data_IF_919299274352
#
_entry.id   IF_919299274352
#
_cell.length_a   1.000
_cell.length_b   1.000
_cell.length_c   1.000
_cell.angle_alpha   90.00
_cell.angle_beta   90.00
_cell.angle_gamma   90.00
#
_symmetry.space_group_name_H-M   'P 1'
#
loop_
_entity.id
_entity.type
_entity.pdbx_description
1 polymer ?
#
# COMPACT_ATOMS: atom_id res chain seq x y z
N UNK A 1 0.98 16.03 5.28
CA UNK A 1 0.96 15.32 4.16
C UNK A 1 -0.14 14.21 4.25
N UNK A 2 -1.05 14.62 3.05
CA UNK A 2 -2.33 13.18 2.81
C UNK A 2 -1.88 12.48 2.85
N UNK A 3 -2.65 11.35 3.09
CA UNK A 3 -2.56 10.11 2.32
C UNK A 3 -2.47 9.91 0.69
N UNK A 4 -2.87 10.61 0.13
CA UNK A 4 -2.71 10.57 -1.74
C UNK A 4 -0.94 11.11 -1.77
N UNK A 5 -0.57 12.47 -1.32
CA UNK A 5 0.70 12.94 -1.26
C UNK A 5 1.88 11.50 -0.69
N UNK A 6 1.23 10.76 0.27
CA UNK A 6 2.00 9.96 0.35
C UNK A 6 1.78 8.55 -0.16
N UNK A 7 0.96 8.31 -0.70
CA UNK A 7 1.06 7.22 -1.90
C UNK A 7 1.77 7.60 -3.07
N UNK A 8 1.78 8.91 -3.61
CA UNK A 8 2.34 9.40 -4.56
C UNK A 8 3.86 9.25 -4.59
N UNK A 9 4.03 9.54 -3.58
CA UNK A 9 5.67 9.54 -2.89
C UNK A 9 6.56 8.20 -3.09
N UNK A 10 5.54 7.59 -2.33
CA UNK A 10 6.05 5.80 -2.50
C UNK A 10 6.27 5.55 -3.85
N UNK A 11 5.10 5.79 -4.98
CA UNK A 11 5.15 5.27 -6.28
C UNK A 11 5.99 6.04 -7.11
N UNK A 12 6.17 7.10 -6.78
CA UNK A 12 7.82 7.64 -6.86
C UNK A 12 9.03 7.18 -7.04
N UNK A 13 9.26 6.72 -5.88
CA UNK A 13 10.04 6.28 -4.99
C UNK A 13 10.53 4.80 -5.95
N UNK A 14 9.34 4.05 -5.62
CA UNK A 14 9.28 2.59 -6.58
C UNK A 14 9.83 2.62 -7.55
N UNK A 15 9.40 3.55 -9.09
CA UNK A 15 9.66 3.82 -9.97
C UNK A 15 10.58 4.22 -10.23
N UNK A 16 11.73 4.91 -9.65
CA UNK A 16 13.23 5.35 -9.23
C UNK A 16 13.92 3.69 -9.14
N UNK A 17 13.43 3.22 -7.96
CA UNK A 17 14.23 2.17 -7.46
C UNK A 17 14.45 0.81 -8.72
N UNK A 18 13.14 0.85 -9.32
CA UNK A 18 13.02 -0.40 -10.17
C UNK A 18 13.99 0.35 -11.81
N UNK A 19 14.05 1.54 -11.99
CA UNK A 19 14.70 1.95 -13.08
C UNK A 19 16.32 1.77 -12.33
N UNK A 20 16.64 2.18 -11.74
CA UNK A 20 17.91 1.51 -11.45
C UNK A 20 18.35 0.20 -11.68
N UNK A 21 17.61 -0.38 -11.06
CA UNK A 21 17.58 -1.64 -11.00
C UNK A 21 17.54 -2.55 -13.01
N UNK A 22 17.73 -1.38 -13.65
CA UNK A 22 17.35 -1.81 -15.16
C UNK A 22 16.36 -2.06 -15.50
N UNK A 23 15.63 -1.68 -14.86
CA UNK A 23 14.01 -2.38 -15.33
C UNK A 23 13.16 -1.02 -16.15
N UNK A 24 12.01 -1.18 -16.53
CA UNK A 24 11.46 -0.14 -17.84
C UNK A 24 9.85 0.26 -16.70
N UNK A 25 9.51 0.51 -15.51
CA UNK A 25 8.68 0.43 -14.64
C UNK A 25 7.40 1.72 -15.22
N UNK A 26 6.27 1.31 -14.89
CA UNK A 26 5.47 1.89 -15.48
C UNK A 26 4.40 2.28 -13.87
N UNK A 27 3.75 3.39 -13.79
CA UNK A 27 1.94 3.68 -13.05
C UNK A 27 1.02 2.94 -13.52
N UNK A 28 0.42 1.76 -13.09
CA UNK A 28 -0.94 1.26 -13.69
C UNK A 28 -1.79 1.91 -12.14
N UNK A 29 -1.69 2.34 -11.71
CA UNK A 29 -3.33 2.53 -10.28
C UNK A 29 -4.27 2.91 -11.07
N UNK A 30 -4.58 3.47 -12.26
CA UNK A 30 -5.42 4.01 -13.04
C UNK A 30 -6.44 2.81 -13.99
N UNK A 31 -5.17 1.80 -14.51
CA UNK A 31 -5.35 0.86 -15.54
C UNK A 31 -6.38 -0.13 -14.48
N UNK A 32 -7.00 -0.10 -13.11
CA UNK A 32 -8.22 -1.28 -13.53
C UNK A 32 -7.23 -2.78 -12.72
N UNK A 33 -6.14 -2.62 -12.74
CA UNK A 33 -4.86 -3.72 -12.32
C UNK A 33 -4.88 -4.09 -11.37
N UNK A 34 -5.09 -5.35 -10.24
CA UNK A 34 -4.94 -5.14 -8.83
C UNK A 34 -3.58 -4.98 -8.11
N UNK A 35 -2.60 -4.46 -9.02
CA UNK A 35 -1.65 -4.16 -8.32
C UNK A 35 -1.08 -2.48 -9.02
N UNK A 36 0.03 -1.48 -8.34
CA UNK A 36 0.02 -0.45 -8.80
C UNK A 36 1.65 0.29 -9.77
N UNK A 37 1.86 -0.89 -9.51
CA UNK A 37 3.30 -0.60 -10.99
C UNK A 37 3.44 -1.83 -11.55
N UNK A 38 3.97 -1.66 -12.73
CA UNK A 38 4.03 -3.30 -13.63
C UNK A 38 5.90 -2.66 -14.28
N UNK A 39 6.46 -3.73 -13.29
CA UNK A 39 7.92 -4.05 -13.60
C UNK A 39 7.99 -4.94 -14.45
N UNK A 40 8.07 -5.10 -15.51
CA UNK A 40 8.05 -6.77 -15.74
C UNK A 40 9.78 -7.26 -15.17
N UNK A 41 9.73 -8.73 -15.16
CA UNK A 41 8.76 -9.97 -14.98
C UNK A 41 7.81 -9.23 -13.74
N UNK A 42 7.63 -8.38 -12.60
CA UNK A 42 6.87 -7.96 -11.57
C UNK A 42 5.90 -7.06 -11.38
N UNK A 43 4.53 -7.84 -10.62
CA UNK A 43 3.26 -6.73 -10.93
C UNK A 43 4.03 -6.79 -9.59
N UNK A 44 3.62 -5.04 -9.08
CA UNK A 44 4.20 -4.58 -7.46
C UNK A 44 2.65 -4.00 -7.05
N UNK A 45 2.44 -4.45 -6.37
CA UNK A 45 1.88 -3.51 -5.39
C UNK A 45 2.46 -2.67 -3.89
N UNK A 46 1.94 -1.56 -3.99
CA UNK A 46 2.98 -0.55 -2.84
C UNK A 46 1.97 -0.37 -1.97
N UNK A 47 2.50 -0.27 -0.53
CA UNK A 47 1.92 0.28 0.56
C UNK A 47 2.84 0.98 1.30
N UNK A 48 2.05 2.13 1.28
CA UNK A 48 2.47 3.40 1.59
C UNK A 48 2.72 3.72 2.94
N UNK A 49 3.41 4.38 4.13
CA UNK A 49 3.65 5.05 5.43
C UNK A 49 4.81 6.41 5.32
N UNK A 50 3.73 6.87 5.74
CA UNK A 50 4.25 8.70 5.93
C UNK A 50 5.74 8.36 6.79
N UNK A 51 5.37 7.03 7.98
CA UNK A 51 6.41 7.14 9.20
C UNK A 51 7.04 5.71 9.27
N UNK A 52 7.30 4.70 10.16
CA UNK A 52 8.17 3.29 9.84
C UNK A 52 6.61 2.49 9.97
N UNK A 53 6.65 1.78 9.16
CA UNK A 53 5.47 0.09 8.91
C UNK A 53 6.04 -0.81 9.90
N UNK A 54 6.78 -0.61 11.03
CA UNK A 54 6.95 -1.59 12.07
C UNK A 54 5.62 -2.09 12.39
N UNK A 55 5.36 -2.94 12.53
CA UNK A 55 4.48 -2.96 13.38
C UNK A 55 2.94 -2.50 12.94
N UNK A 56 2.70 -2.25 11.91
CA UNK A 56 1.36 -1.34 11.16
C UNK A 56 0.99 -2.82 10.60
N UNK A 57 -0.84 -2.63 10.20
CA UNK A 57 -1.11 -3.56 9.59
C UNK A 57 -0.99 -3.39 8.17
N UNK A 58 -1.02 -4.74 6.89
CA UNK A 58 -0.63 -4.29 6.06
C UNK A 58 -1.93 -4.55 5.19
N UNK A 59 -3.16 -4.01 4.79
CA UNK A 59 -4.34 -4.36 4.29
C UNK A 59 -4.18 -4.86 2.88
N UNK A 60 -4.45 -5.95 2.33
CA UNK A 60 -4.81 -6.62 0.59
C UNK A 60 -6.40 -6.10 0.32
N UNK A 61 -6.42 -6.01 -0.80
CA UNK A 61 -8.13 -6.26 -1.33
C UNK A 61 -8.35 -7.33 -1.50
N UNK A 62 -9.18 -7.99 -1.46
CA UNK A 62 -9.43 -9.71 -2.32
C UNK A 62 -8.71 -9.78 -3.56
N UNK A 63 -8.72 -8.34 -4.61
CA UNK A 63 -8.31 -9.02 -5.73
C UNK A 63 -6.58 -9.06 -5.81
N UNK A 64 -5.98 -8.07 -4.98
CA UNK A 64 -4.71 -8.25 -4.80
C UNK A 64 -4.06 -9.62 -4.22
N UNK A 65 -5.07 -10.10 -3.24
CA UNK A 65 -4.83 -11.71 -2.79
C UNK A 65 -4.90 -12.32 -3.98
N UNK A 66 -6.11 -12.51 -4.99
CA UNK A 66 -6.23 -13.42 -6.00
C UNK A 66 -4.59 -12.76 -7.27
N UNK A 67 -4.61 -12.00 -6.90
CA UNK A 67 -3.30 -11.92 -8.11
C UNK A 67 -2.20 -12.38 -7.39
N UNK A 68 -1.75 -11.95 -6.25
CA UNK A 68 -0.53 -12.92 -5.88
C UNK A 68 -0.81 -14.35 -5.93
N UNK A 69 -2.29 -14.97 -5.26
CA UNK A 69 -2.22 -16.81 -5.89
C UNK A 69 -2.75 -16.80 -7.19
N UNK A 70 -2.34 -16.55 -8.12
CA UNK A 70 -2.40 -16.97 -9.44
C UNK A 70 -1.19 -16.56 -9.78
N UNK A 71 0.21 -15.52 -9.58
CA UNK A 71 1.14 -15.16 -10.24
C UNK A 71 2.35 -15.13 -8.82
N UNK A 72 2.30 -16.47 -8.38
CA UNK A 72 3.44 -16.26 -7.01
C UNK A 72 4.64 -15.91 -7.36
N UNK A 73 5.29 -15.94 -8.41
CA UNK A 73 6.57 -15.81 -9.09
C UNK A 73 7.17 -14.26 -9.21
N UNK A 74 5.49 -13.36 -10.14
CA UNK A 74 5.70 -12.33 -10.39
C UNK A 74 5.32 -11.05 -9.55
N UNK A 75 4.27 -11.75 -8.67
CA UNK A 75 3.55 -11.05 -7.60
C UNK A 75 4.47 -10.45 -6.79
N UNK A 76 4.82 -8.96 -6.26
CA UNK A 76 5.63 -8.12 -5.45
C UNK A 76 4.79 -7.51 -4.49
N UNK A 77 5.28 -7.43 -2.84
CA UNK A 77 4.39 -6.26 -2.25
C UNK A 77 5.74 -5.27 -1.65
N UNK A 78 5.71 -4.29 -2.11
CA UNK A 78 6.57 -3.25 -1.50
C UNK A 78 6.15 -2.66 -0.25
N UNK A 79 6.54 -2.42 0.66
CA UNK A 79 6.30 -1.76 1.59
C UNK A 79 7.18 -0.57 1.65
N UNK A 80 6.79 0.95 1.95
CA UNK A 80 7.46 1.81 2.11
C UNK A 80 7.48 2.58 2.82
N UNK A 81 8.38 3.03 3.66
CA UNK A 81 8.21 3.19 5.13
C UNK A 81 9.01 5.35 5.17
N UNK A 82 8.74 5.85 6.27
CA UNK A 82 9.47 7.10 6.26
C UNK A 82 9.25 8.23 4.81
N UNK A 83 8.39 8.38 4.40
CA UNK A 83 7.59 8.92 3.43
C UNK A 83 8.08 10.42 4.01
N UNK A 84 7.89 11.17 4.97
CA UNK A 84 7.29 12.42 5.56
C UNK A 84 8.42 12.86 5.70
N UNK A 85 9.74 12.49 5.73
CA UNK A 85 11.42 12.84 5.94
C UNK A 85 11.57 14.72 5.50
N UNK A 86 11.47 14.72 6.38
CA UNK A 86 12.23 16.55 6.49
C UNK A 86 13.63 16.99 6.68
N UNK A 87 13.50 15.67 8.20
CA UNK A 87 14.92 15.79 8.95
C UNK A 87 14.87 14.07 9.46
N UNK A 88 14.33 13.14 8.43
CA UNK A 88 13.80 11.50 8.60
C UNK A 88 15.05 10.86 8.38
N UNK A 89 15.16 9.31 8.96
CA UNK A 89 16.21 7.99 8.29
C UNK A 89 15.38 7.94 6.85
N UNK A 90 16.47 7.39 6.15
CA UNK A 90 16.12 7.49 4.91
C UNK A 90 14.86 6.26 4.78
N UNK A 91 14.14 6.57 3.54
CA UNK A 91 13.45 5.89 2.77
C UNK A 91 13.46 4.56 2.74
N UNK A 92 12.76 3.36 3.52
CA UNK A 92 12.92 2.55 3.90
C UNK A 92 12.35 1.37 2.99
N UNK A 93 12.53 0.83 2.37
CA UNK A 93 11.54 0.18 1.16
C UNK A 93 11.90 -1.98 1.80
N UNK A 94 10.81 -2.60 2.10
CA UNK A 94 11.07 -4.25 2.46
C UNK A 94 9.94 -4.89 0.95
N UNK A 95 10.63 -5.70 0.56
CA UNK A 95 9.96 -6.42 -0.56
C UNK A 95 9.43 -8.12 -0.24
N UNK A 96 8.41 -8.05 -0.14
CA UNK A 96 7.56 -9.29 -0.18
C UNK A 96 7.59 -9.91 -0.95
N UNK A 97 7.96 -11.23 -1.51
CA UNK A 97 7.53 -12.38 -2.76
C UNK A 97 7.99 -13.37 -1.81
N UNK A 98 7.55 -14.58 -2.97
CA UNK A 98 7.52 -16.28 -2.71
C UNK A 98 7.17 -16.22 -1.39
N UNK A 99 8.03 -17.26 -1.05
CA UNK A 99 7.37 -17.66 0.51
C UNK A 99 6.86 -17.03 1.23
N UNK A 100 7.25 -15.85 1.92
CA UNK A 100 6.97 -14.95 2.67
C UNK A 100 5.64 -14.17 2.38
N UNK A 101 5.65 -13.98 1.19
CA UNK A 101 4.28 -13.22 0.50
C UNK A 101 3.12 -14.04 0.95
N UNK A 102 3.88 -15.69 -0.04
CA UNK A 102 2.13 -16.83 0.04
C UNK A 102 2.12 -17.02 1.45
N UNK A 103 2.98 -17.35 2.72
CA UNK A 103 2.67 -17.52 4.00
C UNK A 103 2.30 -16.12 4.64
N UNK A 104 1.88 -15.22 4.44
CA UNK A 104 1.08 -14.07 4.77
C UNK A 104 -0.42 -14.05 4.15
N UNK A 105 -0.51 -14.38 3.07
CA UNK A 105 -1.50 -14.74 2.40
C UNK A 105 -2.66 -15.92 3.44
N UNK A 106 -1.82 -16.71 3.55
CA UNK A 106 -2.29 -17.76 3.83
C UNK A 106 -2.63 -17.49 5.37
N UNK A 107 -2.38 -16.43 6.14
CA UNK A 107 -2.84 -16.38 7.58
C UNK A 107 -3.59 -14.95 7.70
N UNK A 108 -3.83 -14.23 6.37
CA UNK A 108 -4.80 -13.25 6.32
C UNK A 108 -6.45 -13.91 6.31
N UNK A 109 -7.13 -13.35 7.81
CA UNK A 109 -8.45 -13.38 7.40
C UNK A 109 -9.44 -12.35 6.55
N UNK A 110 -10.21 -12.62 5.83
CA UNK A 110 -11.43 -11.32 5.30
C UNK A 110 -11.78 -10.53 6.26
N UNK A 111 -11.23 -9.29 6.34
CA UNK A 111 -12.22 -8.22 7.39
C UNK A 111 -13.28 -7.55 6.33
N UNK A 112 -14.81 -7.89 7.07
CA UNK A 112 -15.10 -6.94 5.81
C UNK A 112 -15.21 -5.11 6.88
N UNK A 113 -15.15 -4.36 6.28
CA UNK A 113 -15.16 -3.19 6.97
C UNK A 113 -16.33 -2.17 5.99
N UNK A 114 -17.59 -1.65 7.25
CA UNK A 114 -18.54 -0.48 6.06
C UNK A 114 -17.66 1.08 6.44
N UNK A 115 -17.66 1.71 5.40
CA UNK A 115 -17.15 3.36 5.10
C UNK A 115 -18.52 4.18 5.36
N UNK A 116 -19.29 4.53 5.77
CA UNK A 116 -20.30 5.29 6.19
C UNK A 116 -19.97 6.79 5.39
N UNK A 117 -20.92 7.07 4.25
CA UNK A 117 -20.44 8.34 3.75
C UNK A 117 -21.64 9.46 4.21
N UNK A 118 -21.86 9.38 5.30
CA UNK A 118 -22.55 11.00 5.84
C UNK A 118 -21.00 11.78 6.27
N UNK A 119 -21.49 13.06 5.73
CA UNK A 119 -21.22 14.14 5.63
C UNK A 119 -20.93 14.93 7.43
N UNK A 120 -19.92 15.86 6.83
CA UNK A 120 -19.79 15.64 8.46
C UNK A 120 -20.78 16.54 9.48
N UNK A 121 -22.11 17.45 8.23
CA UNK A 121 -23.15 17.99 9.05
C UNK A 121 -24.03 17.05 9.38
N UNK A 122 -23.79 15.99 9.01
CA UNK A 122 -25.06 14.63 9.35
C UNK A 122 -24.44 14.00 10.64
N UNK A 123 -23.33 14.35 10.80
CA UNK A 123 -22.69 13.68 12.33
C UNK A 123 -22.73 14.71 13.28
N UNK A 124 -23.02 16.14 12.80
CA UNK A 124 -23.08 16.89 13.84
C UNK A 124 -24.17 17.17 14.81
N UNK A 125 -25.27 16.43 14.40
CA UNK A 125 -26.98 16.39 14.52
C UNK A 125 -26.62 15.21 15.98
N UNK A 126 -25.25 14.66 15.93
CA UNK A 126 -25.84 13.74 17.15
C UNK A 126 -25.07 14.04 18.19
N UNK A 127 -25.49 12.99 19.57
CA UNK A 127 -25.69 13.15 20.65
C UNK A 127 -24.18 14.02 20.67
N UNK A 128 -23.79 15.30 22.14
CA UNK A 128 -22.31 15.65 21.74
C UNK A 128 -22.33 15.34 23.85
N UNK A 129 -21.68 14.72 23.68
CA UNK A 129 -21.44 14.46 25.37
C UNK A 129 -20.58 15.44 25.85
N UNK A 130 -20.91 15.96 27.49
CA UNK A 130 -20.14 17.30 28.03
C UNK A 130 -18.88 17.07 28.11
N UNK A 131 -17.70 18.08 27.33
CA UNK A 131 -16.15 17.91 27.90
C UNK A 131 -16.20 18.13 29.53
N UNK A 132 -15.44 16.98 30.14
CA UNK A 132 -14.91 18.17 31.22
C UNK A 132 -14.08 18.94 31.12
#
# INVERSE_FOLDING_TARGET
MGNKETEQAAITHVLALERAAGREPRDVRTSGLPYDVDSAPRMIEVKAFSRSARSEPLPLEHRQVEAARANPDRFHLYVVDNLAGLDGPEIGVRVLRGEILRAMIERSEPQLTYWPTFRAAEYDDGERLPTR
#
